data_IF_829069367415
#
_entry.id   IF_829069367415
#
_cell.length_a   1.000
_cell.length_b   1.000
_cell.length_c   1.000
_cell.angle_alpha   90.00
_cell.angle_beta   90.00
_cell.angle_gamma   90.00
#
_symmetry.space_group_name_H-M   'P 1'
#
loop_
_entity.id
_entity.type
_entity.pdbx_description
1 polymer ?
#
# COMPACT_ATOMS: atom_id res chain seq x y z
N UNK A 1 -7.39 -20.92 19.40
CA UNK A 1 -7.75 -20.40 18.57
C UNK A 1 -6.10 -19.72 18.63
N UNK A 2 -5.38 -19.06 17.39
CA UNK A 2 -3.69 -19.24 16.95
C UNK A 2 -3.97 -17.75 16.83
N UNK A 3 -2.70 -16.64 17.96
CA UNK A 3 -2.78 -15.19 18.23
C UNK A 3 -1.45 -15.14 17.09
N UNK A 4 -1.34 -14.21 16.18
CA UNK A 4 0.29 -13.99 15.82
C UNK A 4 0.33 -11.90 16.24
N UNK A 5 1.10 -11.88 16.74
CA UNK A 5 1.62 -10.38 17.19
C UNK A 5 2.86 -10.29 15.89
N UNK A 6 2.21 -9.10 15.12
CA UNK A 6 3.22 -8.42 14.30
C UNK A 6 3.86 -7.68 14.87
N UNK A 7 5.02 -7.99 14.94
CA UNK A 7 6.06 -6.80 15.26
C UNK A 7 7.25 -6.21 14.74
N UNK A 8 7.25 -4.61 14.22
CA UNK A 8 8.05 -4.19 13.71
C UNK A 8 9.50 -4.20 13.63
N UNK A 9 10.63 -4.22 12.90
CA UNK A 9 12.01 -4.18 13.39
C UNK A 9 12.23 -2.58 13.59
N UNK A 10 11.50 -1.72 12.81
CA UNK A 10 11.63 0.11 11.92
C UNK A 10 10.62 0.30 12.19
N UNK A 11 11.44 1.96 11.61
CA UNK A 11 10.15 2.67 10.42
C UNK A 11 9.89 2.02 8.86
N UNK A 12 9.08 2.13 8.65
CA UNK A 12 8.61 1.66 6.97
C UNK A 12 8.71 0.34 6.89
N UNK A 13 8.77 -0.56 7.59
CA UNK A 13 9.23 -2.19 7.40
C UNK A 13 8.17 -2.58 6.38
N UNK A 14 7.12 -2.18 6.15
CA UNK A 14 5.79 -2.50 6.00
C UNK A 14 4.64 -3.09 6.36
N UNK A 15 4.83 -2.98 7.82
CA UNK A 15 3.95 -3.83 8.45
C UNK A 15 2.47 -3.83 8.12
N UNK A 16 1.84 -2.90 7.68
CA UNK A 16 0.47 -3.37 7.78
C UNK A 16 0.19 -4.02 6.47
N UNK A 17 0.73 -3.77 5.47
CA UNK A 17 0.99 -4.70 4.12
C UNK A 17 1.30 -5.94 4.32
N UNK A 18 2.13 -6.20 5.37
CA UNK A 18 2.34 -7.70 5.69
C UNK A 18 1.45 -8.12 6.70
N UNK A 19 0.51 -7.55 7.52
CA UNK A 19 -0.86 -8.08 8.64
C UNK A 19 -1.48 -7.70 7.13
N UNK A 20 -1.44 -7.52 5.95
CA UNK A 20 -2.86 -7.81 4.91
C UNK A 20 -2.84 -8.99 4.56
N UNK A 21 -1.29 -9.38 4.13
CA UNK A 21 -0.65 -10.49 3.56
C UNK A 21 -1.00 -11.45 3.65
N UNK A 22 -0.90 -11.78 5.56
CA UNK A 22 -0.83 -12.88 6.59
C UNK A 22 -2.35 -12.63 6.68
N UNK A 23 -3.34 -12.18 6.51
CA UNK A 23 -4.32 -12.53 7.33
C UNK A 23 -5.02 -13.22 5.69
N UNK A 24 -4.74 -12.29 4.75
CA UNK A 24 -5.29 -13.03 3.36
C UNK A 24 -4.30 -14.61 3.02
N UNK A 25 -3.10 -14.67 3.60
CA UNK A 25 -2.70 -16.27 3.57
C UNK A 25 -3.36 -17.35 4.33
N UNK A 26 -3.85 -16.39 5.29
CA UNK A 26 -4.77 -17.41 6.05
C UNK A 26 -5.95 -17.49 5.95
N UNK A 27 -6.88 -16.59 5.51
CA UNK A 27 -7.98 -17.01 5.00
C UNK A 27 -8.07 -17.87 3.62
N UNK A 28 -7.29 -17.80 2.48
CA UNK A 28 -6.76 -18.89 1.93
C UNK A 28 -6.16 -20.01 2.24
N UNK A 29 -5.93 -20.31 3.40
CA UNK A 29 -5.83 -21.29 4.39
C UNK A 29 -7.53 -21.88 4.89
N UNK A 30 -8.34 -21.28 4.63
CA UNK A 30 -9.70 -21.66 5.22
C UNK A 30 -10.04 -21.35 6.25
N UNK A 31 -9.28 -20.54 7.23
CA UNK A 31 -9.81 -19.70 8.60
C UNK A 31 -10.24 -18.46 8.88
N UNK A 32 -11.05 -18.89 10.10
CA UNK A 32 -11.66 -17.61 10.41
C UNK A 32 -11.14 -16.71 10.84
N UNK A 33 -10.58 -15.45 10.07
CA UNK A 33 -9.89 -14.55 10.39
C UNK A 33 -9.87 -13.39 11.31
N UNK A 34 -9.57 -12.96 12.48
CA UNK A 34 -9.25 -11.40 13.24
C UNK A 34 -8.44 -10.65 13.32
N UNK A 35 -8.86 -9.32 13.02
CA UNK A 35 -7.30 -8.73 13.63
C UNK A 35 -7.73 -7.93 14.91
N UNK A 36 -6.44 -7.33 15.05
CA UNK A 36 -6.50 -6.13 16.33
C UNK A 36 -5.24 -5.48 15.97
N UNK A 37 -5.54 -3.92 15.59
CA UNK A 37 -4.73 -2.53 16.25
C UNK A 37 -5.43 -1.97 17.78
N UNK A 38 -4.03 -2.88 18.74
CA UNK A 38 -4.30 -2.53 19.78
C UNK A 38 -3.97 -1.13 20.24
N UNK A 39 -3.53 -0.47 19.86
CA UNK A 39 -3.05 1.21 19.94
C UNK A 39 -3.26 1.75 18.38
N UNK A 40 -3.83 3.01 18.51
CA UNK A 40 -3.77 3.88 17.41
C UNK A 40 -2.70 4.40 16.96
N UNK A 41 -2.38 4.57 15.76
CA UNK A 41 -0.72 5.31 15.36
C UNK A 41 -1.01 6.18 13.85
N UNK A 42 -1.92 7.64 14.32
CA UNK A 42 -1.90 8.20 12.89
C UNK A 42 -1.00 8.87 12.61
N UNK A 43 -0.43 8.72 10.97
CA UNK A 43 0.32 9.98 10.31
C UNK A 43 0.10 11.36 10.84
N UNK A 44 0.84 12.49 10.87
CA UNK A 44 0.91 13.88 10.99
C UNK A 44 0.05 14.56 9.82
N UNK A 45 -1.26 14.85 10.20
CA UNK A 45 -2.69 15.28 9.29
C UNK A 45 -3.65 14.58 8.80
N UNK A 46 -3.08 13.39 9.19
CA UNK A 46 -4.28 12.21 8.99
C UNK A 46 -5.84 12.74 9.97
N UNK A 47 -6.78 12.54 10.08
CA UNK A 47 -8.12 12.75 10.51
C UNK A 47 -8.63 11.53 9.89
N UNK A 48 -9.46 10.99 10.96
CA UNK A 48 -10.58 9.86 10.70
C UNK A 48 -10.03 8.45 11.49
N UNK A 49 -10.60 7.29 11.16
CA UNK A 49 -10.23 6.16 11.74
C UNK A 49 -8.63 5.62 11.75
N UNK A 50 -8.27 5.03 11.96
CA UNK A 50 -7.08 4.14 12.38
C UNK A 50 -6.67 3.35 11.21
N UNK A 51 -5.74 3.97 10.38
CA UNK A 51 -5.64 3.24 8.62
C UNK A 51 -5.18 2.23 8.80
N UNK A 52 -4.91 1.71 9.23
CA UNK A 52 -4.37 0.21 9.57
C UNK A 52 -5.88 -0.79 9.69
N UNK A 53 -6.69 -0.45 10.34
CA UNK A 53 -7.87 -1.22 11.25
C UNK A 53 -8.87 -1.08 9.87
N UNK A 54 -8.95 0.40 9.00
CA UNK A 54 -9.90 0.58 8.20
C UNK A 54 -9.57 0.09 6.84
N UNK A 55 -8.59 -0.25 6.75
CA UNK A 55 -8.12 -1.12 5.72
C UNK A 55 -8.48 -2.22 5.74
N UNK A 56 -8.04 -2.99 6.75
CA UNK A 56 -8.58 -4.21 7.16
C UNK A 56 -10.12 -4.58 6.97
N UNK A 57 -10.42 -3.53 7.63
CA UNK A 57 -12.40 -3.74 7.30
C UNK A 57 -12.56 -3.62 5.97
N UNK A 58 -12.03 -2.77 5.09
CA UNK A 58 -12.44 -2.91 3.59
C UNK A 58 -12.01 -4.22 2.87
N UNK A 59 -11.04 -4.05 3.15
CA UNK A 59 -10.56 -5.73 2.82
C UNK A 59 -11.05 -7.13 2.80
N UNK A 60 -11.74 -7.34 4.01
CA UNK A 60 -11.62 -8.59 4.67
C UNK A 60 -13.23 -8.66 5.11
N UNK A 61 -13.98 -7.49 5.25
CA UNK A 61 -15.30 -7.52 5.76
C UNK A 61 -15.58 -7.68 7.08
N UNK A 62 -14.25 -7.93 8.13
CA UNK A 62 -14.22 -7.75 9.20
C UNK A 62 -14.54 -6.53 10.31
N UNK A 63 -14.47 -6.53 11.22
CA UNK A 63 -14.63 -5.32 12.06
C UNK A 63 -14.29 -5.13 13.18
N UNK A 64 -12.54 -5.06 13.29
CA UNK A 64 -11.79 -4.68 14.16
C UNK A 64 -12.14 -3.94 15.12
N UNK A 65 -11.79 -4.24 16.59
CA UNK A 65 -11.91 -3.63 17.91
C UNK A 65 -11.41 -1.81 17.48
N UNK A 66 -12.05 -0.75 17.98
CA UNK A 66 -11.41 0.38 18.03
C UNK A 66 -10.07 0.23 18.71
N UNK A 67 -9.38 0.79 17.91
CA UNK A 67 -8.05 0.77 19.01
C UNK A 67 -7.98 2.17 19.69
N UNK A 68 -7.26 1.51 20.96
CA UNK A 68 -6.50 2.95 21.73
C UNK A 68 -6.28 4.32 21.35
N UNK A 69 -7.00 5.17 21.86
CA UNK A 69 -6.09 6.38 21.46
C UNK A 69 -4.24 6.48 21.84
N UNK A 70 -3.56 6.77 21.12
CA UNK A 70 -2.07 7.13 21.36
C UNK A 70 -2.03 8.17 23.14
N UNK A 71 -2.76 9.41 23.18
CA UNK A 71 -2.82 10.30 24.16
C UNK A 71 -3.41 9.44 25.61
N UNK A 72 -4.64 8.39 24.95
CA UNK A 72 -4.90 8.07 25.94
C UNK A 72 -3.79 6.94 26.77
N UNK A 73 -3.08 6.02 25.74
CA UNK A 73 -1.83 5.30 26.12
C UNK A 73 -1.04 5.93 26.91
N UNK A 74 -0.72 6.86 26.17
CA UNK A 74 0.86 8.20 27.05
C UNK A 74 0.00 8.40 28.24
N UNK A 75 -1.19 8.49 28.40
CA UNK A 75 -1.72 9.07 30.26
C UNK A 75 -1.65 7.61 30.75
N UNK A 76 -1.68 6.65 30.33
CA UNK A 76 -1.90 5.23 31.36
C UNK A 76 -0.31 5.20 32.09
N UNK A 77 0.59 5.31 30.42
CA UNK A 77 2.50 5.04 30.91
C UNK A 77 2.95 6.47 31.42
N UNK A 78 2.42 7.65 32.04
CA UNK A 78 3.02 8.43 32.68
C UNK A 78 2.44 8.44 34.10
N UNK A 79 1.02 7.95 33.63
CA UNK A 79 1.00 7.67 35.19
C UNK A 79 1.35 6.34 35.72
N UNK A 80 1.94 5.17 35.29
CA UNK A 80 2.71 4.44 35.56
C UNK A 80 1.53 3.37 36.24
N UNK A 81 0.44 3.18 34.69
CA UNK A 81 -0.80 2.26 35.09
C UNK A 81 -0.73 1.63 34.18
N UNK A 82 0.37 0.86 33.59
CA UNK A 82 0.25 -0.10 32.42
C UNK A 82 -0.10 -1.86 32.55
N UNK A 83 -0.71 -1.76 34.07
CA UNK A 83 -1.41 -3.16 33.74
C UNK A 83 -2.71 -2.88 33.74
N UNK A 84 -3.52 -1.84 33.84
CA UNK A 84 -4.78 -1.25 33.86
C UNK A 84 -4.59 -0.78 32.44
N UNK A 85 -4.04 -0.19 31.37
CA UNK A 85 -3.75 0.10 30.07
C UNK A 85 -3.40 -1.53 29.41
N UNK A 86 -3.42 -2.39 29.91
CA UNK A 86 -3.06 -4.30 29.26
C UNK A 86 -4.28 -5.09 29.31
N UNK A 87 -4.77 -4.75 30.52
CA UNK A 87 -6.50 -5.50 31.07
C UNK A 87 -7.07 -4.79 29.99
N UNK A 88 -7.09 -3.61 29.97
CA UNK A 88 -8.27 -3.15 28.68
C UNK A 88 -8.00 -3.52 27.07
N UNK A 89 -6.88 -3.47 26.94
CA UNK A 89 -6.31 -4.09 25.49
C UNK A 89 -6.68 -5.30 25.43
N UNK A 90 -7.27 -6.33 26.11
CA UNK A 90 -7.01 -7.68 26.58
C UNK A 90 -8.32 -8.08 26.72
N UNK A 91 -9.01 -7.14 26.79
CA UNK A 91 -10.90 -7.07 27.13
C UNK A 91 -11.25 -6.81 25.65
N UNK A 92 -10.77 -5.42 24.84
CA UNK A 92 -11.16 -5.37 23.83
C UNK A 92 -10.85 -6.84 22.87
N UNK A 93 -9.39 -6.95 22.40
CA UNK A 93 -9.11 -8.63 22.26
C UNK A 93 -9.78 -9.55 22.28
N UNK A 94 -10.46 -9.60 23.31
CA UNK A 94 -11.00 -11.29 23.63
C UNK A 94 -12.89 -10.78 23.24
N UNK A 95 -12.90 -9.81 23.19
CA UNK A 95 -13.97 -9.21 22.28
C UNK A 95 -14.28 -9.92 20.44
N UNK A 96 -13.18 -8.95 20.05
CA UNK A 96 -13.15 -9.19 18.74
C UNK A 96 -12.34 -10.73 18.39
N UNK A 97 -12.06 -11.31 19.33
CA UNK A 97 -12.02 -12.82 19.35
C UNK A 97 -12.71 -14.17 19.12
N UNK A 98 -14.17 -13.74 19.28
CA UNK A 98 -15.10 -14.45 19.64
C UNK A 98 -15.30 -15.13 18.43
N UNK A 99 -15.18 -16.60 18.20
CA UNK A 99 -15.55 -17.12 16.79
C UNK A 99 -13.95 -17.52 15.92
N UNK A 100 -13.19 -16.98 16.25
CA UNK A 100 -12.24 -16.75 15.48
C UNK A 100 -11.32 -17.72 15.18
N UNK A 101 -10.67 -18.60 14.37
CA UNK A 101 -9.46 -19.47 14.88
C UNK A 101 -8.31 -18.92 14.75
N UNK A 102 -7.94 -17.59 14.32
CA UNK A 102 -6.76 -16.84 14.29
C UNK A 102 -7.33 -15.38 14.27
N UNK A 103 -6.03 -14.79 14.85
CA UNK A 103 -6.15 -13.53 15.58
C UNK A 103 -4.63 -13.11 14.93
N UNK A 104 -4.93 -11.70 14.05
CA UNK A 104 -3.64 -11.17 13.63
C UNK A 104 -3.41 -9.72 15.07
N UNK A 105 -2.73 -9.14 15.53
CA UNK A 105 -2.53 -8.26 16.46
C UNK A 105 -1.53 -7.70 15.84
N UNK A 106 -1.39 -6.32 15.49
CA UNK A 106 -0.83 -5.68 14.12
C UNK A 106 0.00 -4.38 16.06
N UNK A 107 1.73 -4.76 16.10
CA UNK A 107 2.18 -3.75 17.05
C UNK A 107 2.28 -2.55 16.54
N UNK A 108 2.73 -1.50 17.68
CA UNK A 108 3.19 0.03 17.38
C UNK A 108 4.24 -0.14 16.44
N UNK A 109 4.54 0.75 14.98
CA UNK A 109 6.09 1.37 14.74
C UNK A 109 6.66 2.01 15.87
N UNK A 110 7.95 2.16 15.91
CA UNK A 110 8.51 2.72 16.59
C UNK A 110 8.68 4.28 15.64
N UNK A 111 8.44 4.98 16.10
CA UNK A 111 9.40 6.65 16.04
C UNK A 111 10.17 7.51 16.88
N UNK A 112 10.48 8.35 16.34
CA UNK A 112 11.22 9.13 16.96
C UNK A 112 10.35 10.12 18.36
N UNK A 113 9.02 10.14 18.19
CA UNK A 113 8.12 9.96 19.12
C UNK A 113 7.31 9.27 20.49
N UNK A 114 7.91 8.04 19.74
CA UNK A 114 7.14 6.82 20.36
C UNK A 114 8.13 5.67 20.38
N UNK A 115 9.50 6.22 21.25
CA UNK A 115 10.74 5.26 21.67
C UNK A 115 10.00 3.98 22.69
N UNK A 116 9.49 4.24 23.65
CA UNK A 116 8.63 3.31 24.12
C UNK A 116 7.79 1.81 23.26
N UNK A 117 7.50 2.32 22.23
CA UNK A 117 6.45 1.32 21.03
C UNK A 117 7.50 -0.53 21.45
N UNK A 118 8.70 -0.34 21.53
CA UNK A 118 9.23 -1.82 21.63
C UNK A 118 8.61 -2.19 22.95
N UNK A 119 9.00 -1.36 24.01
CA UNK A 119 8.69 -2.53 25.00
C UNK A 119 7.25 -2.22 25.72
N UNK A 120 6.33 -1.71 24.46
CA UNK A 120 4.90 -1.54 24.97
C UNK A 120 4.37 -3.37 23.80
N UNK A 121 5.22 -3.09 22.88
CA UNK A 121 5.08 -4.44 22.03
C UNK A 121 5.11 -5.85 22.73
N UNK A 122 6.32 -5.81 23.47
CA UNK A 122 6.42 -7.11 24.29
C UNK A 122 5.59 -6.71 25.36
N UNK A 123 4.92 -5.87 26.36
CA UNK A 123 4.30 -6.27 27.05
C UNK A 123 2.91 -6.67 26.36
N UNK A 124 2.10 -6.19 25.59
CA UNK A 124 1.24 -6.30 24.55
C UNK A 124 1.20 -8.08 24.01
N UNK A 125 2.10 -8.47 23.54
CA UNK A 125 2.43 -9.68 23.07
C UNK A 125 2.07 -10.96 24.26
N UNK A 126 3.30 -10.07 25.15
CA UNK A 126 2.99 -11.65 26.67
C UNK A 126 2.15 -11.36 26.99
N UNK A 127 1.09 -10.24 26.97
CA UNK A 127 -0.48 -10.20 27.83
C UNK A 127 -1.55 -11.18 27.23
N UNK A 128 -1.23 -10.57 25.69
CA UNK A 128 -2.25 -11.38 24.81
C UNK A 128 -1.99 -13.26 24.86
N UNK A 129 -0.86 -13.65 25.33
CA UNK A 129 -0.09 -15.06 24.97
C UNK A 129 0.28 -14.79 23.59
N UNK A 130 0.67 -14.11 22.82
CA UNK A 130 0.38 -14.35 21.29
C UNK A 130 2.27 -14.69 21.00
N UNK A 131 1.77 -15.60 19.91
CA UNK A 131 3.53 -15.85 18.90
C UNK A 131 3.83 -14.50 18.27
N UNK A 132 4.99 -14.27 18.43
CA UNK A 132 5.46 -12.74 17.87
C UNK A 132 6.13 -13.20 16.22
N UNK A 133 6.01 -12.59 15.02
CA UNK A 133 6.59 -12.60 13.69
C UNK A 133 6.89 -11.16 13.80
N UNK A 134 8.35 -11.12 13.57
CA UNK A 134 8.97 -10.13 13.14
C UNK A 134 8.61 -9.54 11.50
N UNK A 135 8.63 -8.17 11.42
CA UNK A 135 9.24 -7.72 10.31
C UNK A 135 9.71 -6.78 10.02
N UNK A 136 10.77 -7.09 9.43
CA UNK A 136 11.74 -6.63 8.61
C UNK A 136 12.43 -6.29 7.42
N UNK A 137 12.50 -4.84 7.15
CA UNK A 137 13.13 -4.38 5.74
C UNK A 137 14.44 -3.92 5.68
N UNK A 138 15.11 -4.67 4.77
CA UNK A 138 17.13 -4.27 4.64
C UNK A 138 17.27 -3.01 4.38
N UNK A 139 17.67 -2.58 5.20
CA UNK A 139 18.59 -1.28 4.53
C UNK A 139 19.88 -1.23 3.42
N UNK A 140 20.13 -1.03 2.28
CA UNK A 140 20.65 -0.72 1.21
C UNK A 140 22.19 -1.92 2.02
N UNK A 141 22.29 -2.89 1.13
CA UNK A 141 23.24 -3.76 0.96
C UNK A 141 23.92 -4.38 2.38
N UNK A 142 23.44 -4.62 3.84
CA UNK A 142 23.87 -5.08 4.62
C UNK A 142 23.25 -5.91 5.69
N UNK A 143 23.42 -7.39 4.86
CA UNK A 143 23.36 -8.53 6.10
C UNK A 143 23.89 -8.67 6.89
N UNK A 144 24.53 -8.06 7.42
CA UNK A 144 25.25 -8.10 8.99
C UNK A 144 24.20 -7.13 9.69
N UNK A 145 24.04 -6.08 9.56
CA UNK A 145 23.27 -5.11 9.90
C UNK A 145 21.93 -5.49 10.52
N UNK A 146 21.15 -6.23 9.62
CA UNK A 146 19.93 -6.42 9.90
C UNK A 146 19.80 -8.26 11.10
N UNK A 147 20.96 -8.88 10.32
CA UNK A 147 21.01 -10.01 11.57
C UNK A 147 21.26 -9.17 12.92
N UNK A 148 22.08 -8.55 13.36
CA UNK A 148 22.27 -8.25 14.51
C UNK A 148 20.73 -7.32 14.94
N UNK A 149 20.38 -6.29 13.88
CA UNK A 149 18.39 -5.95 14.57
C UNK A 149 18.31 -6.64 14.78
N UNK A 150 17.69 -7.85 14.16
CA UNK A 150 17.07 -8.91 14.34
C UNK A 150 17.29 -9.41 15.80
N UNK A 151 18.09 -9.72 15.93
CA UNK A 151 18.96 -10.57 17.37
C UNK A 151 18.65 -9.43 18.27
N UNK A 152 18.44 -8.29 18.53
CA UNK A 152 17.90 -7.38 19.40
C UNK A 152 16.43 -7.20 19.18
N UNK A 153 16.03 -7.22 18.19
CA UNK A 153 14.41 -7.55 18.56
C UNK A 153 13.61 -8.50 19.16
N UNK A 154 14.88 -9.63 18.78
CA UNK A 154 13.92 -10.87 19.24
C UNK A 154 14.26 -10.85 20.74
N UNK A 155 15.72 -9.75 20.90
CA UNK A 155 15.78 -9.93 22.96
C UNK A 155 14.76 -9.42 23.77
N UNK A 156 14.12 -8.56 22.79
CA UNK A 156 12.71 -7.83 23.34
C UNK A 156 11.78 -8.56 23.67
N UNK A 157 11.50 -9.76 23.31
CA UNK A 157 10.57 -11.00 22.93
C UNK A 157 11.02 -12.31 24.13
N UNK A 158 12.14 -11.68 24.57
CA UNK A 158 12.83 -13.12 25.59
C UNK A 158 13.94 -13.48 25.07
N UNK A 159 14.35 -13.45 23.31
CA UNK A 159 15.42 -13.82 22.43
C UNK A 159 14.98 -14.38 21.64
N UNK A 160 16.32 -15.04 20.70
CA UNK A 160 15.72 -15.52 19.54
C UNK A 160 15.65 -17.21 19.40
N UNK A 161 16.08 -17.12 21.21
CA UNK A 161 15.55 -18.99 21.42
C UNK A 161 14.24 -19.24 22.16
N UNK A 162 13.58 -18.44 22.44
CA UNK A 162 12.28 -18.51 22.74
C UNK A 162 11.16 -18.52 21.94
N UNK A 163 10.44 -19.87 22.36
CA UNK A 163 9.52 -20.20 21.43
C UNK A 163 8.54 -19.35 21.24
N UNK A 164 8.34 -18.47 21.64
CA UNK A 164 7.22 -17.13 21.61
C UNK A 164 7.70 -16.56 20.16
N UNK A 165 8.97 -16.53 19.91
CA UNK A 165 9.51 -15.51 18.05
C UNK A 165 9.58 -16.66 17.16
N UNK A 166 8.45 -16.49 16.35
CA UNK A 166 8.29 -17.79 15.36
C UNK A 166 9.02 -17.73 14.57
N UNK A 167 9.29 -16.41 13.58
CA UNK A 167 10.35 -16.46 12.91
C UNK A 167 10.42 -14.82 12.02
N UNK A 168 10.37 -14.26 11.49
CA UNK A 168 10.59 -12.87 10.36
C UNK A 168 10.32 -13.34 9.07
N UNK A 169 9.43 -12.13 8.80
CA UNK A 169 9.13 -11.87 7.55
C UNK A 169 9.93 -9.84 6.85
N UNK A 170 10.60 -10.80 5.91
CA UNK A 170 11.59 -9.79 5.34
C UNK A 170 11.13 -9.07 3.94
N UNK A 171 10.40 -8.19 4.24
CA UNK A 171 9.79 -6.91 3.17
C UNK A 171 10.90 -6.49 2.63
N UNK A 172 10.59 -5.91 1.39
CA UNK A 172 11.03 -4.68 -0.05
C UNK A 172 12.55 -5.35 0.33
N UNK A 173 12.61 -6.41 0.04
CA UNK A 173 14.01 -7.86 -0.49
C UNK A 173 14.70 -7.21 -1.71
N UNK A 174 15.45 -5.90 -1.91
CA UNK A 174 16.16 -5.81 -2.96
C UNK A 174 17.40 -6.81 -4.11
N UNK A 175 17.93 -7.70 -2.80
CA UNK A 175 18.87 -8.05 -3.73
C UNK A 175 18.29 -9.93 -3.06
N UNK A 176 18.15 -11.07 -4.24
CA UNK A 176 18.01 -11.82 -3.87
C UNK A 176 18.64 -13.05 -3.13
N UNK A 177 19.59 -12.61 -3.39
CA UNK A 177 21.23 -13.16 -1.98
C UNK A 177 20.92 -13.08 -0.64
N UNK A 178 20.28 -11.99 0.03
CA UNK A 178 20.25 -12.01 1.18
C UNK A 178 19.53 -12.94 2.28
N UNK A 179 18.64 -13.31 1.98
CA UNK A 179 18.13 -14.63 2.72
C UNK A 179 18.93 -15.87 3.13
N UNK A 180 19.71 -16.36 1.81
CA UNK A 180 20.79 -16.89 1.72
C UNK A 180 21.72 -16.46 2.70
N UNK A 181 22.97 -15.12 2.44
CA UNK A 181 23.42 -14.64 3.87
C UNK A 181 23.05 -14.28 4.47
N UNK A 182 21.39 -13.83 5.34
CA UNK A 182 20.92 -13.78 6.66
C UNK A 182 20.67 -15.31 6.72
N UNK A 183 20.68 -16.37 6.61
CA UNK A 183 20.75 -17.69 6.98
C UNK A 183 22.19 -17.86 7.80
N UNK A 184 23.12 -17.51 7.04
CA UNK A 184 24.64 -17.91 7.28
C UNK A 184 25.33 -16.80 8.38
N UNK A 185 24.47 -15.70 8.52
CA UNK A 185 25.01 -14.92 9.38
C UNK A 185 24.26 -14.62 10.67
N UNK A 186 23.19 -15.64 10.67
CA UNK A 186 21.99 -15.18 12.00
C UNK A 186 21.85 -16.83 12.67
N UNK A 187 22.47 -16.79 13.45
CA UNK A 187 23.09 -18.50 14.11
C UNK A 187 21.12 -19.15 13.80
N UNK A 188 20.47 -18.36 14.81
CA UNK A 188 19.05 -18.81 15.24
C UNK A 188 18.28 -18.82 13.76
N UNK A 189 19.00 -18.73 12.51
CA UNK A 189 17.78 -18.70 11.29
C UNK A 189 18.29 -20.04 10.44
N UNK A 190 20.02 -20.58 11.10
CA UNK A 190 20.84 -21.49 10.38
C UNK A 190 20.08 -22.97 11.58
N UNK A 191 20.13 -22.63 12.75
CA UNK A 191 19.30 -23.59 13.57
C UNK A 191 18.18 -23.98 13.53
N UNK A 192 17.70 -23.32 13.00
CA UNK A 192 16.04 -23.53 12.69
C UNK A 192 14.91 -23.02 14.19
N UNK A 193 16.07 -22.35 15.25
CA UNK A 193 15.44 -21.62 16.43
C UNK A 193 14.39 -20.84 16.07
N UNK A 194 14.46 -19.77 15.00
CA UNK A 194 13.80 -19.07 14.48
C UNK A 194 13.50 -19.36 12.61
N UNK A 195 11.96 -18.93 12.26
CA UNK A 195 11.80 -19.46 10.67
C UNK A 195 12.13 -17.85 10.21
N UNK A 196 12.05 -18.06 8.34
CA UNK A 196 11.96 -17.40 7.40
C UNK A 196 10.81 -17.63 6.78
N UNK A 197 9.70 -16.90 7.66
CA UNK A 197 8.35 -16.68 7.14
C UNK A 197 7.70 -16.46 5.97
N UNK A 198 8.35 -15.83 5.22
CA UNK A 198 8.41 -14.80 4.15
C UNK A 198 9.87 -14.25 3.41
N UNK A 199 9.74 -13.83 2.22
CA UNK A 199 10.46 -12.92 1.67
C UNK A 199 9.60 -12.33 0.41
N UNK A 200 9.80 -10.62 1.09
CA UNK A 200 8.98 -10.42 -0.01
C UNK A 200 9.97 -9.09 -1.12
N UNK A 201 10.10 -9.80 -2.09
CA UNK A 201 10.76 -8.56 -2.83
C UNK A 201 10.50 -7.12 -3.44
N UNK A 202 11.16 -6.45 -3.32
CA UNK A 202 10.39 -4.88 -3.77
C UNK A 202 9.60 -4.62 -5.01
N UNK A 203 8.83 -3.81 -5.16
CA UNK A 203 8.34 -3.83 -6.39
C UNK A 203 8.02 -2.32 -6.55
N UNK A 204 8.15 -1.58 -7.53
CA UNK A 204 8.34 -0.27 -7.64
C UNK A 204 6.53 0.39 -7.64
N UNK A 205 6.29 -1.03 -8.88
CA UNK A 205 4.90 -0.58 -8.73
C UNK A 205 3.72 -0.90 -7.82
N UNK A 206 4.08 -1.11 -6.78
CA UNK A 206 3.65 -1.46 -5.23
C UNK A 206 3.55 -0.56 -4.50
N UNK A 207 4.55 0.95 -5.00
CA UNK A 207 4.89 1.31 -3.90
C UNK A 207 4.26 2.88 -4.74
N UNK A 208 4.07 3.00 -6.19
CA UNK A 208 3.37 3.82 -6.65
C UNK A 208 2.34 4.57 -6.36
N UNK A 209 1.84 5.77 -5.76
CA UNK A 209 0.99 6.44 -5.42
C UNK A 209 0.09 7.08 -6.70
N UNK A 210 -1.04 7.22 -6.28
CA UNK A 210 -1.79 8.19 -7.72
C UNK A 210 -1.49 8.96 -7.40
N UNK A 211 -1.74 9.78 -8.81
CA UNK A 211 -1.42 11.71 -9.28
C UNK A 211 -2.48 12.05 -8.39
N UNK A 212 -3.68 11.83 -8.45
CA UNK A 212 -4.46 12.28 -7.31
C UNK A 212 -3.80 12.36 -5.90
N UNK A 213 -3.15 11.37 -5.13
CA UNK A 213 -2.77 11.42 -3.60
C UNK A 213 -1.37 12.77 -3.95
N UNK A 214 -0.67 12.51 -4.36
CA UNK A 214 0.17 13.51 -5.07
C UNK A 214 -0.31 14.60 -5.09
N UNK A 215 -1.03 14.96 -5.75
CA UNK A 215 -1.69 16.22 -5.81
C UNK A 215 -2.29 16.47 -4.40
N UNK A 216 -3.27 15.51 -4.03
CA UNK A 216 -3.93 15.93 -2.43
C UNK A 216 -2.20 16.38 -1.34
N UNK A 217 -1.16 16.07 -1.36
CA UNK A 217 -0.35 15.74 -0.84
C UNK A 217 0.20 17.23 -0.60
N UNK A 218 0.76 17.55 -1.79
CA UNK A 218 1.29 18.91 -2.26
C UNK A 218 0.26 20.07 -1.93
N UNK A 219 -0.95 19.87 -1.35
CA UNK A 219 -2.21 20.44 -1.60
C UNK A 219 -2.05 21.33 -3.23
N UNK A 220 -1.83 20.96 -4.44
CA UNK A 220 -1.62 21.47 -5.31
C UNK A 220 -3.14 21.72 -6.01
N UNK A 221 -3.39 22.96 -6.87
CA UNK A 221 -4.64 22.90 -7.44
C UNK A 221 -4.37 22.64 -8.93
N UNK A 222 -5.34 21.32 -8.90
CA UNK A 222 -5.45 20.59 -10.26
C UNK A 222 -6.08 21.83 -11.32
N UNK A 223 -4.83 21.89 -12.27
CA UNK A 223 -5.59 22.26 -13.93
C UNK A 223 -7.20 21.56 -14.49
N UNK A 224 -6.18 20.37 -14.67
CA UNK A 224 -6.81 19.29 -15.25
C UNK A 224 -6.86 17.98 -14.40
N UNK A 225 -7.72 17.46 -14.09
CA UNK A 225 -7.77 16.20 -13.43
C UNK A 225 -7.01 14.62 -14.02
N UNK A 226 -8.10 14.89 -15.56
CA UNK A 226 -7.20 13.65 -16.51
C UNK A 226 -7.77 12.60 -15.82
N UNK A 227 -7.04 11.45 -15.88
CA UNK A 227 -6.95 9.78 -15.48
C UNK A 227 -6.15 10.00 -13.76
N UNK A 228 -6.23 11.06 -13.41
CA UNK A 228 -5.44 11.35 -12.07
C UNK A 228 -5.12 9.86 -10.77
N UNK A 229 -6.78 9.26 -11.20
CA UNK A 229 -7.04 8.20 -10.10
C UNK A 229 -6.61 6.89 -10.60
N UNK A 230 -6.45 6.62 -11.76
CA UNK A 230 -5.79 5.57 -12.31
C UNK A 230 -3.95 5.57 -12.61
N UNK A 231 -3.89 7.05 -12.76
CA UNK A 231 -2.26 7.50 -12.99
C UNK A 231 -1.09 6.98 -11.93
N UNK A 232 -0.21 6.21 -11.84
CA UNK A 232 0.65 6.01 -10.13
C UNK A 232 2.07 6.57 -10.94
N UNK A 233 2.89 7.38 -9.95
CA UNK A 233 3.81 8.00 -10.21
C UNK A 233 5.30 6.94 -9.82
N UNK A 234 5.56 6.54 -10.40
CA UNK A 234 7.10 5.55 -9.92
C UNK A 234 7.91 6.58 -9.55
N UNK A 235 8.33 7.18 -10.83
CA UNK A 235 9.76 8.33 -10.98
C UNK A 235 9.18 9.36 -11.28
N UNK A 236 10.18 10.32 -11.02
CA UNK A 236 9.63 11.94 -10.41
C UNK A 236 11.29 12.45 -11.31
N UNK A 237 10.68 13.48 -12.59
CA UNK A 237 11.49 13.81 -13.32
C UNK A 237 11.14 15.18 -13.28
N UNK A 238 12.45 15.95 -12.76
CA UNK A 238 12.98 17.34 -12.94
C UNK A 238 13.48 18.22 -13.98
N UNK A 239 12.78 18.98 -14.68
CA UNK A 239 13.51 19.25 -15.80
C UNK A 239 13.78 20.33 -15.76
N UNK A 240 14.90 20.54 -15.30
CA UNK A 240 16.16 21.50 -15.34
C UNK A 240 16.47 22.12 -16.36
N UNK A 241 16.95 20.55 -17.10
CA UNK A 241 17.95 21.23 -18.40
C UNK A 241 16.92 21.35 -19.74
N UNK A 242 17.96 21.78 -20.77
CA UNK A 242 17.02 21.80 -22.16
C UNK A 242 16.06 20.86 -23.03
N UNK A 243 15.16 21.17 -23.10
CA UNK A 243 14.34 20.03 -24.03
C UNK A 243 15.06 18.58 -24.61
N UNK A 244 16.23 19.13 -25.51
CA UNK A 244 16.96 17.89 -26.44
C UNK A 244 17.36 16.98 -24.95
N UNK A 245 17.45 17.43 -23.94
CA UNK A 245 18.07 16.60 -22.70
C UNK A 245 17.10 16.04 -21.60
N UNK A 246 15.88 16.38 -22.10
CA UNK A 246 14.98 16.23 -21.22
C UNK A 246 13.84 15.04 -21.77
N UNK A 247 13.83 14.84 -23.59
CA UNK A 247 12.74 14.17 -24.07
C UNK A 247 12.79 12.85 -23.72
N UNK A 248 14.11 12.15 -23.30
CA UNK A 248 14.37 10.73 -23.54
C UNK A 248 13.72 10.15 -21.83
N UNK A 249 13.40 10.87 -21.09
CA UNK A 249 12.85 10.74 -19.59
C UNK A 249 11.72 10.91 -19.47
N UNK A 250 11.02 11.48 -20.47
CA UNK A 250 9.58 10.91 -21.13
C UNK A 250 8.98 9.95 -21.07
N UNK A 251 8.62 9.38 -19.98
CA UNK A 251 8.75 7.50 -19.74
C UNK A 251 7.52 7.10 -19.56
N UNK A 252 6.83 6.24 -19.62
CA UNK A 252 5.45 5.65 -18.32
C UNK A 252 6.08 5.72 -17.16
N UNK A 253 4.62 6.41 -16.22
CA UNK A 253 4.53 6.47 -15.24
C UNK A 253 5.86 7.75 -14.33
N UNK A 254 6.27 8.31 -15.27
CA UNK A 254 6.72 9.68 -15.02
C UNK A 254 6.30 10.63 -14.44
N UNK A 255 6.11 11.22 -13.24
CA UNK A 255 5.79 12.40 -12.47
C UNK A 255 6.73 13.53 -13.71
N UNK A 256 6.48 14.52 -14.36
CA UNK A 256 7.05 15.41 -14.48
C UNK A 256 6.94 16.97 -13.96
N UNK A 257 8.16 17.42 -13.65
CA UNK A 257 8.08 18.66 -12.34
C UNK A 257 9.34 19.38 -13.47
N UNK A 258 8.30 20.65 -13.54
CA UNK A 258 8.86 22.09 -14.59
C UNK A 258 8.36 23.05 -13.67
N UNK A 259 9.13 24.51 -14.05
CA UNK A 259 8.17 25.62 -14.07
C UNK A 259 6.73 25.98 -14.60
N UNK A 260 6.12 26.40 -13.98
CA UNK A 260 4.86 26.80 -15.05
C UNK A 260 4.93 27.60 -16.24
N UNK A 261 5.94 28.41 -16.26
CA UNK A 261 6.67 29.09 -17.75
C UNK A 261 7.16 28.56 -18.51
N UNK A 262 7.51 27.11 -18.21
CA UNK A 262 8.51 26.55 -19.10
C UNK A 262 7.57 25.83 -20.06
N UNK A 263 7.33 26.95 -21.34
CA UNK A 263 6.43 26.20 -22.53
C UNK A 263 6.87 25.41 -23.07
N UNK A 264 7.95 25.37 -23.39
CA UNK A 264 8.94 24.10 -24.72
C UNK A 264 8.77 22.59 -23.33
N UNK A 265 8.55 22.82 -22.08
CA UNK A 265 8.48 21.38 -21.61
C UNK A 265 7.59 20.88 -21.84
N UNK A 266 6.09 21.69 -21.23
CA UNK A 266 4.42 21.70 -21.27
C UNK A 266 3.95 21.12 -22.30
N UNK A 267 4.27 21.63 -23.09
CA UNK A 267 4.12 20.90 -25.30
C UNK A 267 4.93 19.55 -25.35
N UNK A 268 5.87 19.68 -24.94
CA UNK A 268 6.81 17.86 -25.14
C UNK A 268 6.76 17.33 -24.57
N UNK A 269 5.84 17.18 -23.11
CA UNK A 269 5.23 16.32 -22.05
C UNK A 269 4.49 15.86 -22.73
N UNK A 270 3.38 16.81 -23.07
CA UNK A 270 2.08 16.81 -23.60
C UNK A 270 2.00 16.26 -24.87
N UNK A 271 3.04 16.23 -25.80
CA UNK A 271 2.99 15.83 -27.04
C UNK A 271 3.69 14.11 -27.10
N UNK A 272 4.51 14.02 -25.67
CA UNK A 272 4.75 12.27 -25.25
C UNK A 272 3.43 11.47 -24.91
N UNK A 273 2.91 12.50 -24.20
CA UNK A 273 1.02 11.76 -23.61
C UNK A 273 0.25 11.77 -24.95
N UNK A 274 0.10 12.97 -25.84
CA UNK A 274 -0.78 12.39 -26.96
C UNK A 274 0.24 11.16 -27.78
N UNK A 275 1.04 10.52 -27.88
CA UNK A 275 1.83 9.86 -28.55
C UNK A 275 2.09 8.42 -28.09
N UNK A 276 1.40 8.30 -27.12
CA UNK A 276 0.90 7.14 -26.14
C UNK A 276 1.85 6.44 -25.03
N UNK A 277 2.82 7.56 -24.71
CA UNK A 277 3.38 7.79 -23.11
C UNK A 277 2.64 7.78 -22.13
N UNK A 278 2.23 6.94 -21.49
CA UNK A 278 0.86 7.12 -20.25
C UNK A 278 2.10 7.56 -19.09
N UNK A 279 2.75 9.18 -19.15
CA UNK A 279 3.06 9.67 -18.04
C UNK A 279 2.20 9.70 -16.53
N UNK A 280 2.97 9.93 -15.57
CA UNK A 280 1.68 10.02 -14.34
C UNK A 280 1.31 11.21 -14.19
N UNK A 281 1.60 12.02 -14.47
CA UNK A 281 1.16 13.69 -15.06
C UNK A 281 2.22 14.85 -14.82
N UNK A 282 1.57 16.14 -15.23
CA UNK A 282 2.74 17.14 -15.69
C UNK A 282 2.38 17.57 -13.83
N UNK A 283 3.40 18.43 -13.25
CA UNK A 283 3.54 19.50 -11.79
C UNK A 283 4.11 20.70 -12.60
N UNK A 284 3.17 21.54 -12.35
CA UNK A 284 4.11 22.98 -12.84
C UNK A 284 4.52 23.40 -11.38
N UNK A 285 5.79 24.01 -10.92
CA UNK A 285 5.93 24.59 -9.83
C UNK A 285 6.32 26.18 -9.99
N UNK A 286 6.71 26.82 -9.08
CA UNK A 286 7.39 28.61 -8.88
C UNK A 286 5.49 29.29 -8.98
N UNK A 287 4.21 28.52 -9.05
CA UNK A 287 3.35 29.28 -8.86
C UNK A 287 2.92 30.24 -10.57
N UNK A 288 3.62 29.99 -11.22
CA UNK A 288 3.67 31.01 -12.54
C UNK A 288 2.46 29.77 -13.34
N UNK A 289 1.39 30.20 -13.83
CA UNK A 289 0.20 29.59 -14.03
C UNK A 289 0.67 29.41 -15.95
N UNK A 290 0.33 28.33 -16.42
CA UNK A 290 0.80 28.30 -17.96
C UNK A 290 -0.03 29.26 -19.23
N UNK A 291 0.77 29.55 -20.16
CA UNK A 291 0.01 30.56 -20.51
C UNK A 291 -0.87 29.44 -21.64
N UNK A 292 -2.83 30.38 -21.08
CA UNK A 292 -3.99 29.68 -21.98
C UNK A 292 -3.79 29.17 -23.63
N UNK A 293 -2.67 30.06 -23.95
CA UNK A 293 -2.89 29.15 -25.54
C UNK A 293 -1.78 28.76 -25.68
N UNK A 294 -0.90 27.86 -24.78
CA UNK A 294 0.10 27.07 -24.89
C UNK A 294 -1.00 25.32 -24.52
N UNK A 295 -1.74 25.79 -23.52
CA UNK A 295 -2.66 25.00 -22.96
C UNK A 295 -3.33 23.92 -23.79
N UNK A 296 -4.15 25.04 -24.74
CA UNK A 296 -5.05 24.93 -26.16
C UNK A 296 -4.36 24.09 -26.75
N UNK A 297 -2.83 24.11 -27.20
CA UNK A 297 -2.21 23.22 -27.84
C UNK A 297 -1.86 21.52 -27.20
N UNK A 298 -2.32 21.68 -25.80
CA UNK A 298 -1.89 20.57 -25.66
C UNK A 298 -3.20 19.67 -24.90
N UNK A 299 -4.24 19.97 -25.70
CA UNK A 299 -5.50 19.44 -25.77
C UNK A 299 -5.97 18.10 -25.81
N UNK A 300 -4.90 17.76 -26.91
CA UNK A 300 -5.16 16.40 -27.11
C UNK A 300 -4.41 15.43 -26.42
N UNK A 301 -3.49 16.00 -25.47
CA UNK A 301 -3.09 15.50 -24.03
C UNK A 301 -4.20 15.25 -23.24
N UNK A 302 -4.54 16.24 -22.96
CA UNK A 302 -5.75 16.19 -21.61
C UNK A 302 -6.96 15.36 -22.30
N UNK A 303 -7.39 15.39 -23.48
CA UNK A 303 -8.40 14.65 -23.84
C UNK A 303 -7.90 12.76 -23.94
N UNK A 304 -6.09 12.96 -23.60
CA UNK A 304 -6.15 11.19 -23.69
C UNK A 304 -5.24 11.13 -22.19
N UNK A 305 -6.14 11.86 -21.16
CA UNK A 305 -6.43 12.10 -19.30
C UNK A 305 -5.28 12.26 -19.10
N UNK A 306 -4.32 13.43 -19.34
CA UNK A 306 -3.27 13.58 -18.75
C UNK A 306 -3.56 14.92 -17.67
N UNK A 307 -3.15 14.42 -16.15
CA UNK A 307 -3.20 14.96 -15.24
C UNK A 307 -2.27 16.42 -15.37
N UNK A 308 -2.29 17.84 -15.31
CA UNK A 308 -1.75 18.76 -14.78
C UNK A 308 -2.21 19.67 -13.49
N UNK A 309 -1.34 20.22 -12.88
CA UNK A 309 -1.38 20.60 -11.28
C UNK A 309 -0.13 21.54 -11.16
N UNK A 310 -0.75 22.53 -10.40
CA UNK A 310 0.29 23.85 -9.83
C UNK A 310 0.16 23.46 -8.35
N UNK A 311 1.66 24.15 -8.18
CA UNK A 311 1.98 24.10 -6.81
C UNK A 311 2.45 25.49 -6.43
N UNK A 312 2.71 26.51 -5.90
CA UNK A 312 3.22 27.34 -5.36
C UNK A 312 4.55 27.24 -4.94
N UNK A 313 5.25 26.39 -4.73
CA UNK A 313 6.31 26.09 -4.46
C UNK A 313 7.14 25.99 -5.25
N UNK A 314 8.77 26.52 -4.64
CA UNK A 314 9.73 26.38 -5.50
C UNK A 314 10.12 25.07 -6.11
N UNK A 315 10.77 24.42 -7.56
CA UNK A 315 11.42 23.14 -7.76
C UNK A 315 12.22 22.43 -6.97
N UNK A 316 12.94 22.64 -5.90
CA UNK A 316 13.52 22.29 -5.03
C UNK A 316 12.76 21.62 -4.08
N UNK A 317 12.14 22.74 -3.22
CA UNK A 317 11.04 22.43 -2.12
C UNK A 317 10.06 21.39 -2.59
N UNK A 318 9.23 21.63 -3.73
CA UNK A 318 8.26 20.83 -4.61
C UNK A 318 9.16 19.11 -4.76
N UNK A 319 10.61 19.60 -5.37
CA UNK A 319 10.66 18.42 -5.44
C UNK A 319 11.47 17.01 -4.00
N UNK A 320 11.73 17.63 -2.66
CA UNK A 320 11.87 17.68 -1.73
C UNK A 320 10.68 17.07 -1.01
N UNK A 321 9.78 17.57 -1.27
CA UNK A 321 7.98 17.35 -0.68
C UNK A 321 8.28 15.78 -1.25
N UNK A 322 8.11 15.58 -2.27
CA UNK A 322 8.00 14.57 -3.22
C UNK A 322 8.70 13.27 -2.85
N UNK A 323 10.25 13.64 -2.56
CA UNK A 323 11.01 12.69 -1.60
C UNK A 323 10.27 12.26 -0.59
N UNK A 324 9.99 13.15 0.50
CA UNK A 324 9.42 13.00 1.81
C UNK A 324 7.81 12.09 1.92
N UNK A 325 7.69 11.96 0.44
CA UNK A 325 5.99 11.77 0.56
C UNK A 325 6.11 10.44 1.56
N UNK A 326 4.84 10.11 2.15
CA UNK A 326 4.58 9.37 2.59
C UNK A 326 4.06 8.37 1.46
N UNK A 327 4.57 6.66 1.40
CA UNK A 327 4.30 5.88 0.42
C UNK A 327 3.18 4.84 1.20
N UNK A 328 2.41 5.32 2.16
CA UNK A 328 1.62 4.05 2.77
C UNK A 328 0.51 4.17 1.84
N UNK A 329 -0.41 3.24 2.06
CA UNK A 329 -1.82 2.92 1.01
C UNK A 329 -2.98 3.40 1.42
N UNK A 330 -3.32 4.82 0.72
CA UNK A 330 -4.56 5.20 1.01
C UNK A 330 -5.60 4.36 1.14
N UNK A 331 -6.07 4.40 2.10
CA UNK A 331 -7.46 3.78 2.33
C UNK A 331 -8.62 3.57 1.37
N UNK A 332 -8.85 4.29 0.57
CA UNK A 332 -9.58 4.30 -0.62
C UNK A 332 -8.56 3.77 -1.81
N UNK A 333 -7.75 3.63 -2.13
CA UNK A 333 -7.28 2.96 -2.89
C UNK A 333 -6.75 1.50 -2.98
N UNK A 334 -8.02 0.99 -3.53
CA UNK A 334 -8.58 -0.37 -3.17
C UNK A 334 -7.87 -1.45 -4.33
N UNK A 335 -7.61 -1.03 -5.51
CA UNK A 335 -7.04 -1.86 -6.10
C UNK A 335 -5.18 -1.57 -5.86
N UNK A 336 -4.85 -0.67 -5.02
CA UNK A 336 -3.20 -1.06 -4.51
C UNK A 336 -2.94 -2.05 -3.51
N UNK A 337 -4.19 -1.74 -2.45
CA UNK A 337 -4.67 -2.57 -1.65
C UNK A 337 -4.63 -4.69 -1.38
N UNK A 338 -5.55 -4.81 -2.88
CA UNK A 338 -5.76 -5.56 -3.00
C UNK A 338 -4.50 -6.13 -3.97
N UNK A 339 -3.81 -5.35 -4.81
CA UNK A 339 -2.69 -5.89 -5.41
C UNK A 339 -1.54 -6.31 -4.36
N UNK A 340 -0.86 -5.49 -3.22
CA UNK A 340 0.16 -5.11 -2.11
C UNK A 340 -0.59 -6.93 -0.99
N UNK A 341 -2.07 -7.06 -1.32
CA UNK A 341 -1.94 -8.04 0.23
C UNK A 341 -1.92 -9.28 -0.78
N UNK A 342 -2.18 -9.67 -2.04
CA UNK A 342 -2.28 -10.84 -2.64
C UNK A 342 -0.67 -10.95 -3.19
N UNK A 343 -0.20 -9.79 -3.45
CA UNK A 343 1.66 -9.83 -3.77
C UNK A 343 2.28 -10.70 -2.25
N UNK A 344 2.25 -9.93 -0.81
CA UNK A 344 3.01 -10.17 0.24
C UNK A 344 2.41 -11.81 0.51
N UNK A 345 1.12 -11.66 0.42
CA UNK A 345 0.29 -13.62 0.27
C UNK A 345 1.44 -14.36 -0.18
N UNK A 346 1.55 -14.55 -1.52
CA UNK A 346 2.03 -15.07 -2.23
C UNK A 346 3.82 -15.81 -1.32
N UNK A 347 4.48 -14.65 -1.21
CA UNK A 347 5.97 -14.32 -0.73
C UNK A 347 5.98 -15.39 0.52
N UNK A 348 4.46 -15.67 1.16
CA UNK A 348 4.62 -16.33 2.87
C UNK A 348 4.62 -17.78 2.85
N UNK A 349 5.31 -18.41 3.92
CA UNK A 349 4.98 -19.52 3.64
C UNK A 349 3.87 -20.11 4.47
N UNK A 350 3.43 -20.83 3.21
CA UNK A 350 1.65 -21.30 3.31
C UNK A 350 2.01 -22.23 3.83
N UNK A 351 2.81 -23.28 3.79
CA UNK A 351 2.91 -24.71 4.41
C UNK A 351 2.83 -25.14 5.93
N UNK A 352 3.76 -24.18 6.14
CA UNK A 352 4.16 -24.00 7.82
C UNK A 352 2.95 -23.11 8.78
N UNK A 353 1.73 -22.01 8.07
CA UNK A 353 1.49 -21.41 8.32
C UNK A 353 -0.23 -22.64 8.46
N UNK A 354 -0.36 -23.54 7.48
CA UNK A 354 -1.57 -24.30 7.32
C UNK A 354 -1.39 -25.45 8.41
N UNK A 355 0.06 -25.78 8.43
CA UNK A 355 0.62 -26.44 9.65
C UNK A 355 0.13 -26.41 11.17
N UNK A 356 0.30 -25.17 11.48
CA UNK A 356 0.40 -24.66 12.40
C UNK A 356 -1.19 -24.16 12.97
N UNK A 357 -1.47 -24.01 11.80
CA UNK A 357 -3.57 -23.68 12.16
C UNK A 357 -4.10 -24.08 12.63
N UNK A 358 -3.86 -26.07 11.79
CA UNK A 358 -4.90 -26.56 12.07
C UNK A 358 -5.84 -26.64 10.66
N UNK A 359 -6.88 -27.88 10.20
CA UNK A 359 -7.43 -28.35 8.98
C UNK A 359 -8.15 -26.93 8.53
N UNK A 360 -7.80 -26.93 6.96
CA UNK A 360 -8.54 -25.47 6.37
C UNK A 360 -10.07 -25.89 6.32
N UNK A 361 -11.04 -24.49 6.30
CA UNK A 361 -12.33 -24.28 6.22
C UNK A 361 -12.34 -23.97 4.65
N UNK A 362 -14.24 -24.25 4.55
CA UNK A 362 -14.41 -23.27 2.86
C UNK A 362 -14.15 -22.01 3.19
N UNK A 363 -13.67 -21.65 1.77
CA UNK A 363 -13.03 -19.92 1.44
C UNK A 363 -14.32 -19.20 1.64
N UNK A 364 -14.15 -18.57 2.03
CA UNK A 364 -14.89 -17.23 2.17
C UNK A 364 -14.38 -15.50 1.74
N UNK A 365 -14.45 -15.64 0.44
CA UNK A 365 -13.92 -13.92 -0.22
C UNK A 365 -14.24 -12.74 0.14
N UNK A 366 -13.89 -11.97 0.92
CA UNK A 366 -13.93 -10.43 1.26
C UNK A 366 -14.62 -10.00 -0.41
N UNK A 367 -15.57 -8.59 -0.17
CA UNK A 367 -16.21 -8.40 -1.36
C UNK A 367 -14.72 -7.68 -2.18
N UNK A 368 -13.86 -6.88 -1.66
CA UNK A 368 -13.04 -6.28 -2.21
C UNK A 368 -11.93 -7.67 -3.47
N UNK A 369 -11.59 -8.82 -2.48
CA UNK A 369 -11.07 -9.75 -3.03
C UNK A 369 -11.72 -10.15 -4.10
N UNK A 370 -12.99 -10.78 -4.49
CA UNK A 370 -14.08 -10.80 -4.89
C UNK A 370 -14.25 -10.17 -6.10
N UNK A 371 -14.40 -8.89 -6.50
CA UNK A 371 -14.23 -8.07 -7.23
C UNK A 371 -12.82 -7.84 -8.04
N UNK A 372 -11.84 -8.05 -7.25
CA UNK A 372 -10.06 -7.68 -7.36
C UNK A 372 -10.20 -9.47 -8.62
N UNK A 373 -10.21 -10.54 -8.17
CA UNK A 373 -10.53 -11.96 -8.76
C UNK A 373 -11.06 -11.80 -10.15
N UNK A 374 -12.65 -11.38 -9.88
CA UNK A 374 -13.50 -10.83 -11.07
C UNK A 374 -12.78 -10.18 -11.88
N UNK A 375 -12.02 -9.02 -12.37
CA UNK A 375 -11.50 -8.42 -12.60
C UNK A 375 -10.21 -8.78 -13.42
N UNK A 376 -9.51 -9.35 -12.28
CA UNK A 376 -7.82 -10.17 -12.95
C UNK A 376 -7.90 -11.45 -13.80
N UNK A 377 -9.05 -11.98 -13.36
CA UNK A 377 -9.36 -13.27 -14.64
C UNK A 377 -10.34 -12.90 -15.82
N UNK A 378 -11.17 -11.56 -15.67
CA UNK A 378 -11.33 -10.78 -17.15
C UNK A 378 -10.73 -10.27 -18.15
N UNK A 379 -9.95 -9.75 -17.49
CA UNK A 379 -8.44 -9.38 -17.42
C UNK A 379 -7.88 -10.53 -18.67
N UNK A 380 -7.42 -11.69 -18.25
CA UNK A 380 -6.89 -12.59 -18.66
C UNK A 380 -7.13 -13.40 -19.92
N UNK A 381 -8.76 -13.50 -19.43
CA UNK A 381 -9.55 -14.06 -20.61
C UNK A 381 -9.93 -13.40 -21.70
N UNK A 382 -9.65 -11.82 -21.78
CA UNK A 382 -10.17 -11.03 -22.58
C UNK A 382 -11.14 -11.33 -23.94
N UNK A 383 -11.91 -11.13 -23.62
CA UNK A 383 -13.20 -11.61 -23.97
C UNK A 383 -14.14 -10.27 -24.86
N UNK A 384 -14.54 -10.85 -25.70
CA UNK A 384 -15.30 -9.74 -26.72
C UNK A 384 -17.15 -10.19 -26.21
N UNK A 385 -17.53 -9.16 -25.03
CA UNK A 385 -18.72 -9.17 -24.89
C UNK A 385 -19.40 -8.01 -25.86
N UNK A 386 -20.85 -8.63 -26.74
CA UNK A 386 -21.92 -7.86 -27.04
C UNK A 386 -22.80 -7.65 -25.95
N UNK A 387 -22.98 -6.43 -26.32
CA UNK A 387 -23.97 -5.49 -25.54
C UNK A 387 -25.15 -5.29 -26.57
N UNK A 388 -25.89 -5.67 -26.16
CA UNK A 388 -27.23 -5.14 -27.01
C UNK A 388 -27.98 -4.21 -26.77
N UNK A 389 -27.89 -3.60 -25.91
CA UNK A 389 -28.62 -2.39 -25.34
C UNK A 389 -27.66 -1.07 -25.83
N UNK A 390 -26.91 -1.19 -26.37
CA UNK A 390 -25.90 -0.11 -26.78
C UNK A 390 -26.20 1.38 -27.11
N UNK A 391 -27.19 1.46 -26.82
CA UNK A 391 -27.75 2.80 -26.27
C UNK A 391 -28.42 3.83 -25.17
N UNK A 392 -28.27 2.59 -24.42
CA UNK A 392 -28.72 2.45 -23.09
C UNK A 392 -27.58 3.10 -22.41
N UNK A 393 -27.27 4.07 -21.82
CA UNK A 393 -26.65 4.88 -20.72
C UNK A 393 -25.82 4.49 -19.72
N UNK A 394 -26.31 3.62 -19.03
CA UNK A 394 -25.61 2.50 -18.36
C UNK A 394 -24.80 1.58 -18.72
N UNK A 395 -25.14 1.14 -19.70
CA UNK A 395 -24.72 0.36 -21.31
C UNK A 395 -23.73 0.80 -21.39
N UNK A 396 -23.60 2.04 -22.06
CA UNK A 396 -22.20 3.01 -22.80
C UNK A 396 -20.95 3.10 -21.90
N UNK A 397 -21.99 3.13 -20.72
CA UNK A 397 -20.85 3.81 -19.14
C UNK A 397 -20.27 3.00 -18.99
N UNK A 398 -20.87 1.75 -18.71
CA UNK A 398 -19.97 0.24 -18.35
C UNK A 398 -19.19 -0.76 -19.55
N UNK A 399 -19.78 -0.19 -20.57
CA UNK A 399 -17.98 -0.76 -21.68
C UNK A 399 -17.16 0.51 -21.79
N UNK A 400 -17.51 1.57 -21.69
CA UNK A 400 -16.46 2.61 -21.59
C UNK A 400 -15.56 2.33 -19.95
N UNK A 401 -15.96 2.54 -19.10
CA UNK A 401 -15.25 1.21 -17.87
C UNK A 401 -14.69 -0.11 -18.11
N UNK A 402 -15.50 -0.99 -18.62
CA UNK A 402 -14.97 -1.99 -19.01
C UNK A 402 -13.31 -1.99 -20.16
N UNK A 403 -13.63 -1.20 -20.92
CA UNK A 403 -12.43 -0.93 -21.79
C UNK A 403 -11.50 -0.39 -21.39
N UNK A 404 -11.54 1.01 -20.61
CA UNK A 404 -10.58 1.22 -19.74
C UNK A 404 -9.80 0.54 -18.67
N UNK A 405 -10.82 0.04 -17.95
CA UNK A 405 -9.83 -0.99 -17.27
C UNK A 405 -9.38 -2.30 -17.79
N UNK A 406 -9.55 -2.51 -18.89
CA UNK A 406 -8.88 -3.59 -19.61
C UNK A 406 -9.49 -5.22 -19.53
N UNK A 407 -10.66 -5.14 -19.12
CA UNK A 407 -11.72 -5.89 -18.57
C UNK A 407 -12.18 -6.76 -19.12
N UNK A 408 -12.89 -6.31 -20.69
CA UNK A 408 -13.60 -7.05 -21.64
C UNK A 408 -13.09 -5.74 -22.87
N UNK A 409 -13.66 -6.80 -24.24
CA UNK A 409 -13.79 -5.82 -25.12
C UNK A 409 -15.05 -6.08 -25.30
N UNK A 410 -15.82 -4.67 -25.24
CA UNK A 410 -17.46 -4.32 -25.71
C UNK A 410 -17.67 -4.11 -26.85
N UNK A 411 -18.60 -4.75 -27.22
CA UNK A 411 -19.29 -4.11 -28.79
C UNK A 411 -20.56 -3.79 -28.13
N UNK A 412 -20.97 -3.04 -29.07
CA UNK A 412 -22.00 -2.01 -28.66
C UNK A 412 -22.92 -2.37 -29.79
N UNK A 413 -24.19 -3.10 -29.50
CA UNK A 413 -25.09 -3.06 -31.05
C UNK A 413 -26.37 -1.73 -30.77
N UNK A 414 -25.75 -0.77 -31.57
CA UNK A 414 -26.71 0.60 -31.46
C UNK A 414 -25.96 1.15 -32.51
N UNK A 415 -26.50 2.47 -33.59
CA UNK A 415 -26.25 3.36 -34.29
C UNK A 415 -25.18 3.83 -33.84
N UNK A 416 -24.22 4.54 -34.28
CA UNK A 416 -23.23 5.18 -33.99
C UNK A 416 -23.84 6.45 -33.45
N UNK A 417 -24.38 7.07 -33.84
CA UNK A 417 -25.03 8.69 -33.44
C UNK A 417 -25.70 8.86 -32.21
N UNK A 418 -26.61 7.42 -31.82
CA UNK A 418 -27.52 7.08 -30.72
C UNK A 418 -26.21 6.90 -29.79
N UNK A 419 -25.03 6.09 -29.79
CA UNK A 419 -24.05 5.92 -29.05
C UNK A 419 -23.60 7.70 -28.54
N UNK A 420 -23.34 8.19 -29.27
CA UNK A 420 -22.05 9.51 -29.33
C UNK A 420 -22.74 10.61 -28.84
N UNK A 421 -24.27 10.56 -29.08
CA UNK A 421 -25.13 11.54 -28.28
C UNK A 421 -25.49 10.67 -26.11
N UNK A 422 -24.76 9.79 -26.12
CA UNK A 422 -24.97 9.04 -24.80
C UNK A 422 -23.46 9.48 -24.20
N UNK A 423 -22.51 9.43 -25.17
CA UNK A 423 -21.24 9.55 -24.01
C UNK A 423 -20.85 10.59 -24.34
N UNK A 424 -21.67 11.89 -24.96
CA UNK A 424 -21.03 13.08 -24.34
C UNK A 424 -21.47 13.68 -22.88
#
# INVERSE_FOLDING_TARGET
MQIYFIAPTGFGVGLTSTSLGLLRALEQGGLKIGFCKPIAQHHPGDTGPEQSSELITRTFAIEPPAPMPLEQTEKYLGDGQLDDLLEQIVQRFHQAAEGKDVMVVEGMVPTRTVSYAARLNAALASSLGADVILVAAPEDGNGSALADSLEIHCSQFGGSRNDKVLGVVLNKVRDDSLPEQLRQQFPALEKGDLRLLGCVPWQEELNAPRTRDVAKLLGANVLHAGDDEHRRMEKIVLCARALPNTVELFQPRVLVVTPGDRDDIIVAASLAASNGVPLAGLLLCTGFQPDPRVMRLCQSALDAGLPVMTVETGSYETATNLNRMNREIPVDDSERVEKVTNFVARHLDHEWLRERCGSPRELTLSPPAFRYRMVQRAREANKRIVLPEGSEPRTVQAAAICQERGIARCVLLAKRDAVESVAR
#
